data_IF_980256117850
#
_entry.id   IF_980256117850
#
_cell.length_a   1.000
_cell.length_b   1.000
_cell.length_c   1.000
_cell.angle_alpha   90.00
_cell.angle_beta   90.00
_cell.angle_gamma   90.00
#
_symmetry.space_group_name_H-M   'P 1'
#
loop_
_entity.id
_entity.type
_entity.pdbx_description
1 polymer ?
#
# COMPACT_ATOMS: atom_id res chain seq x y z
N UNK A 1 -36.79 16.29 38.26
CA UNK A 1 -37.26 16.03 37.07
C UNK A 1 -35.78 16.08 36.36
N UNK A 2 -34.96 17.53 36.46
CA UNK A 2 -34.05 17.52 35.57
C UNK A 2 -32.76 16.55 36.06
N UNK A 3 -32.53 16.44 37.58
CA UNK A 3 -31.26 15.88 37.75
C UNK A 3 -31.38 14.18 37.97
N UNK A 4 -32.73 13.61 37.43
CA UNK A 4 -33.09 11.99 36.79
C UNK A 4 -32.35 12.00 35.60
N UNK A 5 -32.83 13.00 34.59
CA UNK A 5 -32.12 12.51 33.69
C UNK A 5 -30.56 13.18 32.96
N UNK A 6 -30.29 14.17 33.84
CA UNK A 6 -28.36 14.02 33.93
C UNK A 6 -27.72 12.93 33.99
N UNK A 7 -28.50 11.93 35.08
CA UNK A 7 -27.97 10.69 35.80
C UNK A 7 -28.02 9.55 34.55
N UNK A 8 -28.90 9.52 34.20
CA UNK A 8 -29.49 8.62 33.01
C UNK A 8 -28.71 8.68 31.73
N UNK A 9 -27.93 10.16 31.68
CA UNK A 9 -27.06 10.25 30.58
C UNK A 9 -26.04 10.04 31.15
N UNK A 10 -25.27 10.37 32.41
CA UNK A 10 -23.90 9.92 32.82
C UNK A 10 -24.06 8.00 33.09
N UNK A 11 -25.20 7.85 33.26
CA UNK A 11 -25.06 6.18 32.84
C UNK A 11 -25.02 5.40 31.65
N UNK A 12 -25.44 5.92 30.81
CA UNK A 12 -25.76 5.83 29.51
C UNK A 12 -23.97 5.93 28.69
N UNK A 13 -23.45 6.80 29.34
CA UNK A 13 -22.71 7.25 28.44
C UNK A 13 -21.03 6.47 29.05
N UNK A 14 -21.49 6.17 30.07
CA UNK A 14 -20.09 5.16 30.74
C UNK A 14 -20.46 4.20 30.21
N UNK A 15 -21.84 3.09 30.02
CA UNK A 15 -22.03 2.05 29.16
C UNK A 15 -21.42 2.06 27.53
N UNK A 16 -21.83 3.92 27.33
CA UNK A 16 -20.89 3.31 25.55
C UNK A 16 -19.45 3.39 25.68
N UNK A 17 -18.98 3.59 26.10
CA UNK A 17 -17.41 3.84 26.91
C UNK A 17 -17.05 2.65 27.46
N UNK A 18 -17.49 2.10 28.19
CA UNK A 18 -17.17 0.28 28.90
C UNK A 18 -17.56 -0.43 27.75
N UNK A 19 -18.47 -0.30 26.27
CA UNK A 19 -18.08 -1.50 25.29
C UNK A 19 -17.65 -1.24 24.20
N UNK A 20 -17.05 0.28 24.27
CA UNK A 20 -16.19 0.49 23.48
C UNK A 20 -14.29 -0.31 24.19
N UNK A 21 -14.30 0.30 24.93
CA UNK A 21 -12.98 -0.44 25.79
C UNK A 21 -12.85 -1.98 25.52
N UNK A 22 -14.11 -2.35 26.22
CA UNK A 22 -14.12 -3.96 25.81
C UNK A 22 -14.04 -4.17 24.43
N UNK A 23 -14.28 -3.80 23.65
CA UNK A 23 -14.10 -4.07 21.82
C UNK A 23 -12.85 -3.47 21.60
N UNK A 24 -12.45 -2.47 22.07
CA UNK A 24 -10.29 -2.32 22.12
C UNK A 24 -10.05 -3.49 22.68
N UNK A 25 -10.09 -3.82 23.87
CA UNK A 25 -9.52 -4.36 24.37
C UNK A 25 -9.15 -6.53 23.87
N UNK A 26 -11.00 -6.61 23.40
CA UNK A 26 -10.61 -7.96 22.88
C UNK A 26 -9.98 -7.80 21.31
N UNK A 27 -10.23 -6.66 20.72
CA UNK A 27 -9.28 -6.21 19.16
C UNK A 27 -7.54 -6.54 19.74
N UNK A 28 -7.39 -6.09 20.95
CA UNK A 28 -5.66 -6.43 21.63
C UNK A 28 -5.43 -7.50 21.85
N UNK A 29 -6.25 -8.50 22.57
CA UNK A 29 -6.12 -9.65 22.98
C UNK A 29 -6.23 -10.56 21.73
N UNK A 30 -7.00 -10.41 20.44
CA UNK A 30 -7.16 -10.96 19.61
C UNK A 30 -5.60 -10.70 18.71
N UNK A 31 -5.18 -9.64 18.50
CA UNK A 31 -4.28 -9.04 17.85
C UNK A 31 -2.46 -9.81 18.98
N UNK A 32 -2.84 -10.09 20.27
CA UNK A 32 -1.45 -10.65 21.02
C UNK A 32 -1.85 -12.42 20.80
N UNK A 33 -2.62 -13.01 20.79
CA UNK A 33 -2.61 -14.17 20.24
C UNK A 33 -1.56 -14.47 18.86
N UNK A 34 -0.99 -13.78 18.21
CA UNK A 34 -0.11 -14.57 17.23
C UNK A 34 0.77 -14.05 18.30
N UNK A 35 1.43 -15.14 18.59
CA UNK A 35 3.09 -15.43 18.96
C UNK A 35 3.52 -14.97 18.18
N UNK A 36 3.98 -14.15 17.70
CA UNK A 36 4.69 -13.62 16.57
C UNK A 36 6.79 -14.05 17.01
N UNK A 37 6.66 -14.99 16.40
CA UNK A 37 8.29 -15.48 16.11
C UNK A 37 9.31 -14.78 15.89
N UNK A 38 10.37 -14.15 16.29
CA UNK A 38 10.98 -13.19 15.55
C UNK A 38 11.51 -13.55 14.29
N UNK A 39 11.88 -15.27 13.89
CA UNK A 39 12.11 -16.11 12.88
C UNK A 39 10.87 -16.01 11.65
N UNK A 40 9.79 -15.17 11.58
CA UNK A 40 8.47 -14.90 11.12
C UNK A 40 8.44 -13.68 10.51
N UNK A 41 9.65 -12.91 10.61
CA UNK A 41 9.56 -11.00 9.86
C UNK A 41 10.36 -10.89 9.37
N UNK A 42 10.30 -10.59 7.72
CA UNK A 42 11.32 -10.38 6.80
C UNK A 42 10.96 -8.71 6.44
N UNK A 43 11.69 -8.34 6.18
CA UNK A 43 11.76 -6.51 5.93
C UNK A 43 12.41 -6.33 3.94
N UNK A 44 12.07 -5.51 3.44
CA UNK A 44 11.57 -5.75 1.53
C UNK A 44 11.88 -4.13 1.56
N UNK A 45 12.55 -4.42 0.33
CA UNK A 45 12.24 -3.21 -0.50
C UNK A 45 12.37 -3.03 -1.79
N UNK A 46 11.87 -2.67 -2.62
CA UNK A 46 11.19 -3.52 -4.23
C UNK A 46 12.41 -2.33 -5.16
N UNK A 47 13.38 -2.56 -6.06
CA UNK A 47 13.88 -2.23 -6.29
C UNK A 47 13.54 -1.62 -7.75
N UNK A 48 12.51 -2.26 -8.41
CA UNK A 48 12.10 -1.53 -9.66
C UNK A 48 11.18 -0.60 -9.45
N UNK A 49 10.72 -0.16 -8.10
CA UNK A 49 9.95 1.03 -7.48
C UNK A 49 10.96 2.02 -7.30
N UNK A 50 11.87 2.22 -6.65
CA UNK A 50 12.75 2.91 -5.91
C UNK A 50 13.57 3.12 -7.19
N UNK A 51 14.51 2.41 -8.26
CA UNK A 51 15.30 2.34 -9.48
C UNK A 51 14.05 3.48 -10.06
N UNK A 52 13.51 2.76 -10.73
CA UNK A 52 12.53 3.37 -12.08
C UNK A 52 11.63 4.07 -11.65
N UNK A 53 10.66 4.72 -10.26
CA UNK A 53 10.29 5.09 -10.41
C UNK A 53 10.52 6.73 -8.80
N UNK A 54 11.90 6.57 -8.59
CA UNK A 54 12.73 7.03 -7.51
C UNK A 54 11.87 7.05 -6.41
N UNK A 55 11.13 6.01 -6.09
CA UNK A 55 10.02 6.54 -4.69
C UNK A 55 10.51 5.18 -3.91
N UNK A 56 11.14 5.90 -2.99
CA UNK A 56 11.35 5.37 -1.44
C UNK A 56 9.81 4.22 -1.00
N UNK A 57 10.64 3.04 -0.77
CA UNK A 57 9.39 1.65 -0.83
C UNK A 57 9.95 1.22 0.71
N UNK A 58 9.07 0.72 1.27
CA UNK A 58 9.60 -0.34 2.32
C UNK A 58 8.40 -1.29 2.02
N UNK A 59 8.20 -2.51 2.49
CA UNK A 59 7.92 -3.66 3.08
C UNK A 59 7.84 -4.40 4.71
N UNK A 60 6.80 -4.96 5.13
CA UNK A 60 7.07 -5.87 5.86
C UNK A 60 6.34 -7.09 5.93
N UNK A 61 7.01 -8.57 6.33
CA UNK A 61 6.34 -9.60 5.72
C UNK A 61 6.50 -10.14 6.78
N UNK A 62 5.22 -11.07 7.44
CA UNK A 62 5.09 -12.02 8.23
C UNK A 62 4.37 -13.24 8.32
N UNK A 63 5.80 -14.22 8.64
CA UNK A 63 4.43 -15.56 8.38
C UNK A 63 3.64 -15.94 9.52
N UNK A 64 2.52 -16.48 9.07
CA UNK A 64 1.35 -16.18 10.10
C UNK A 64 1.09 -18.18 10.18
N UNK A 65 1.72 -19.33 9.32
CA UNK A 65 1.89 -20.39 9.07
C UNK A 65 2.84 -21.04 8.21
N UNK A 66 3.16 -22.66 8.73
CA UNK A 66 4.42 -22.64 7.44
C UNK A 66 4.48 -22.72 6.17
N UNK A 67 3.48 -22.06 5.96
CA UNK A 67 3.18 -22.12 4.29
C UNK A 67 2.45 -20.50 3.96
N UNK A 68 1.84 -19.94 5.00
CA UNK A 68 0.81 -18.29 4.98
C UNK A 68 1.91 -17.74 5.01
N UNK A 69 1.99 -16.30 4.55
CA UNK A 69 2.65 -15.22 5.29
C UNK A 69 1.50 -13.42 4.95
N UNK A 70 1.99 -12.97 5.71
CA UNK A 70 0.82 -11.90 5.32
C UNK A 70 2.48 -10.12 4.91
N UNK A 71 1.84 -9.85 4.05
CA UNK A 71 3.16 -8.62 3.16
C UNK A 71 1.98 -7.56 3.36
N UNK A 72 3.12 -6.33 4.33
CA UNK A 72 2.24 -5.16 4.14
C UNK A 72 3.41 -4.42 3.44
N UNK A 73 2.91 -3.52 2.34
CA UNK A 73 4.12 -2.64 1.47
C UNK A 73 3.43 -1.29 1.94
N UNK A 74 4.66 -0.17 1.81
CA UNK A 74 4.62 1.16 1.44
C UNK A 74 5.21 1.89 0.41
N UNK A 75 4.61 2.84 -0.43
CA UNK A 75 5.68 3.82 -1.20
C UNK A 75 5.49 4.67 -1.08
N UNK A 76 6.18 5.89 -1.06
CA UNK A 76 5.78 7.21 -0.67
C UNK A 76 6.86 8.30 -1.57
N UNK A 77 5.85 9.41 -2.51
CA UNK A 77 7.16 10.50 -3.30
C UNK A 77 6.78 11.58 -2.93
N UNK A 78 6.84 12.20 -2.22
CA UNK A 78 6.69 13.66 -2.02
C UNK A 78 6.93 14.89 -3.18
N UNK A 79 8.15 13.98 -3.75
CA UNK A 79 8.97 14.99 -4.56
C UNK A 79 8.63 15.31 -6.15
N UNK A 80 8.93 16.32 -6.44
CA UNK A 80 8.46 16.41 -7.94
C UNK A 80 9.53 16.10 -8.90
N UNK A 81 9.32 15.43 -9.97
CA UNK A 81 10.15 14.29 -10.82
C UNK A 81 11.01 15.59 -11.78
N UNK A 82 11.84 15.91 -11.66
CA UNK A 82 13.39 17.26 -11.96
C UNK A 82 14.04 17.56 -11.20
N UNK A 83 15.33 18.21 -11.67
CA UNK A 83 16.14 18.18 -11.70
C UNK A 83 16.03 20.39 -10.99
N UNK A 84 14.61 20.83 -11.41
CA UNK A 84 15.07 22.18 -11.17
C UNK A 84 13.49 22.55 -10.98
N UNK A 85 13.52 22.83 -9.44
CA UNK A 85 11.99 23.11 -8.86
C UNK A 85 11.12 24.12 -9.30
N UNK A 86 11.73 25.25 -10.09
CA UNK A 86 11.25 26.45 -10.90
C UNK A 86 11.82 26.15 -12.30
N UNK A 87 11.42 25.59 -13.54
CA UNK A 87 11.68 25.77 -14.84
C UNK A 87 10.33 25.17 -15.43
N UNK A 88 10.47 25.54 -16.88
CA UNK A 88 9.23 25.38 -18.14
C UNK A 88 9.14 23.66 -17.87
N UNK A 89 9.42 22.82 -17.75
CA UNK A 89 8.65 21.47 -17.45
C UNK A 89 8.67 21.25 -16.22
N UNK A 90 7.32 21.39 -16.13
CA UNK A 90 6.62 21.13 -14.53
C UNK A 90 5.94 19.61 -14.17
N UNK A 91 7.38 18.62 -14.30
CA UNK A 91 6.65 17.29 -14.36
C UNK A 91 6.58 17.03 -12.83
N UNK A 92 5.26 16.41 -12.32
CA UNK A 92 5.19 16.01 -10.97
C UNK A 92 4.73 14.66 -10.99
N UNK A 93 5.42 13.59 -9.82
CA UNK A 93 4.36 12.61 -9.91
C UNK A 93 4.68 12.65 -8.62
N UNK A 94 4.13 13.19 -7.54
CA UNK A 94 3.71 12.70 -6.28
C UNK A 94 2.90 11.91 -5.56
N UNK A 95 2.62 10.66 -4.84
CA UNK A 95 2.15 9.77 -5.00
C UNK A 95 2.43 9.08 -3.75
N UNK A 96 1.83 8.24 -3.15
CA UNK A 96 1.53 7.29 -2.17
C UNK A 96 0.75 5.82 -2.18
N UNK A 97 1.56 4.95 -1.97
CA UNK A 97 0.37 3.76 -2.07
C UNK A 97 0.72 2.85 -1.18
N UNK A 98 0.03 2.05 -0.48
CA UNK A 98 0.05 0.90 0.48
C UNK A 98 -0.88 -0.30 -0.11
N UNK A 99 -0.05 -1.33 -0.09
CA UNK A 99 -0.42 -2.48 0.00
C UNK A 99 -0.42 -3.52 0.39
N UNK A 100 -1.47 -4.39 0.81
CA UNK A 100 -1.29 -5.58 1.36
C UNK A 100 -2.00 -6.96 0.75
N UNK A 101 -0.80 -8.04 0.60
CA UNK A 101 -1.18 -9.46 0.20
C UNK A 101 -1.05 -10.59 1.30
N UNK A 102 -1.43 -11.46 0.86
CA UNK A 102 -1.81 -12.69 1.43
C UNK A 102 -0.86 -13.45 0.58
N UNK A 103 -0.30 -14.31 1.30
CA UNK A 103 0.85 -14.92 0.17
C UNK A 103 0.82 -16.50 0.78
N UNK A 104 0.70 -17.66 -0.09
CA UNK A 104 0.53 -19.40 0.08
C UNK A 104 2.11 -19.31 -1.18
N UNK A 105 2.83 -19.92 0.02
CA UNK A 105 4.15 -20.63 -0.54
C UNK A 105 3.87 -22.36 -1.07
N UNK A 106 4.34 -22.55 -2.40
CA UNK A 106 4.13 -24.00 -2.18
C UNK A 106 5.24 -24.57 -1.26
N UNK A 107 6.69 -24.61 -1.05
CA UNK A 107 7.18 -25.25 -0.04
C UNK A 107 7.23 -24.61 1.15
N UNK A 108 8.01 -24.07 1.63
CA UNK A 108 8.19 -23.34 3.09
C UNK A 108 7.95 -21.69 2.94
N UNK A 109 7.38 -21.06 3.59
CA UNK A 109 7.76 -19.85 3.63
C UNK A 109 8.93 -18.86 3.28
N UNK A 110 9.19 -17.87 2.63
CA UNK A 110 9.80 -16.96 2.21
C UNK A 110 11.31 -18.25 1.74
N UNK A 111 10.61 -19.22 0.94
CA UNK A 111 11.12 -20.03 0.07
C UNK A 111 10.90 -20.37 -1.32
N UNK A 112 11.26 -20.06 -2.37
CA UNK A 112 10.43 -20.32 -3.62
C UNK A 112 9.59 -19.86 -3.79
N UNK A 113 8.42 -21.09 -4.70
CA UNK A 113 7.50 -20.06 -5.43
C UNK A 113 6.39 -19.47 -4.57
N UNK A 114 5.78 -18.70 -5.11
CA UNK A 114 4.61 -18.35 -3.78
C UNK A 114 3.17 -17.71 -4.95
N UNK A 115 2.34 -17.90 -4.89
CA UNK A 115 0.88 -17.21 -4.88
C UNK A 115 -0.12 -15.88 -4.45
N UNK A 116 -0.01 -15.28 -4.77
CA UNK A 116 -0.97 -13.95 -3.35
C UNK A 116 -2.08 -13.19 -3.85
N UNK A 117 -2.85 -13.30 -2.93
CA UNK A 117 -3.86 -12.37 -3.36
C UNK A 117 -3.59 -10.79 -2.79
N UNK A 118 -3.73 -9.79 -3.44
CA UNK A 118 -3.11 -8.25 -3.40
C UNK A 118 -4.34 -7.35 -2.95
N UNK A 119 -4.87 -6.82 -1.85
CA UNK A 119 -5.72 -5.11 -2.11
C UNK A 119 -4.53 -3.96 -1.94
N UNK A 120 -4.87 -2.99 -2.79
CA UNK A 120 -3.83 -2.19 -2.85
C UNK A 120 -4.87 -0.21 -2.86
N UNK A 121 -4.22 0.66 -1.91
CA UNK A 121 -5.25 1.85 -2.01
C UNK A 121 -3.57 2.97 -2.20
N UNK A 122 -3.88 4.14 -3.08
CA UNK A 122 -3.35 5.17 -3.08
C UNK A 122 -3.75 6.03 -3.28
N UNK A 123 -3.24 7.66 -3.51
CA UNK A 123 -3.06 8.89 -4.19
C UNK A 123 -2.16 9.38 -5.22
N UNK A 124 -2.36 9.87 -5.88
CA UNK A 124 -1.30 10.14 -7.17
C UNK A 124 -1.87 11.88 -7.46
N UNK A 125 -0.57 12.36 -7.95
CA UNK A 125 -0.55 13.54 -8.11
C UNK A 125 -0.11 13.81 -9.51
N UNK A 126 -0.24 13.78 -10.67
CA UNK A 126 0.64 13.66 -11.82
C UNK A 126 0.45 14.48 -12.96
N UNK A 127 1.66 15.18 -13.45
CA UNK A 127 1.72 16.27 -14.46
C UNK A 127 2.60 15.78 -15.21
N UNK A 128 2.33 16.52 -16.52
CA UNK A 128 3.47 16.59 -17.39
C UNK A 128 4.35 15.25 -18.00
N UNK A 129 3.41 14.29 -17.61
CA UNK A 129 4.06 12.99 -17.58
C UNK A 129 4.46 12.51 -19.46
N UNK A 130 5.47 12.91 -20.46
CA UNK A 130 5.57 12.13 -21.84
C UNK A 130 5.15 11.22 -21.94
N UNK A 131 5.20 10.16 -21.22
CA UNK A 131 5.50 8.46 -21.15
C UNK A 131 3.96 8.34 -20.47
N UNK A 132 3.24 7.74 -21.50
CA UNK A 132 1.91 6.99 -21.44
C UNK A 132 0.54 8.39 -21.70
N UNK A 133 0.95 9.49 -22.81
CA UNK A 133 -0.48 10.31 -22.81
C UNK A 133 -0.68 11.41 -21.49
N UNK A 134 0.15 11.09 -20.73
CA UNK A 134 0.13 12.41 -19.67
C UNK A 134 0.72 13.51 -19.20
N UNK A 135 0.76 14.16 -21.04
CA UNK A 135 1.51 15.36 -21.37
C UNK A 135 0.80 16.82 -21.10
N UNK A 136 -0.12 16.71 -21.24
CA UNK A 136 -0.93 17.91 -21.40
C UNK A 136 -1.98 18.28 -19.85
N UNK A 137 -2.30 17.27 -19.27
CA UNK A 137 -3.33 17.74 -18.23
C UNK A 137 -2.94 17.02 -17.05
N UNK A 138 -2.78 17.98 -15.70
CA UNK A 138 -2.38 17.52 -14.24
C UNK A 138 -4.02 16.58 -14.06
N UNK A 139 -2.87 15.58 -13.51
CA UNK A 139 -4.54 14.25 -12.59
C UNK A 139 -4.23 13.82 -11.32
N UNK A 140 -5.05 14.58 -10.85
CA UNK A 140 -5.09 13.76 -9.34
C UNK A 140 -6.20 13.34 -8.76
N UNK A 141 -5.85 12.20 -8.03
CA UNK A 141 -7.12 11.03 -7.59
C UNK A 141 -6.86 10.27 -6.85
N UNK A 142 -7.07 9.32 -6.32
CA UNK A 142 -7.16 8.08 -5.87
C UNK A 142 -7.26 6.64 -6.42
N UNK A 143 -6.71 5.88 -6.24
CA UNK A 143 -6.98 4.56 -6.84
C UNK A 143 -7.25 3.06 -6.09
N UNK A 144 -7.67 2.44 -6.16
CA UNK A 144 -8.00 1.18 -5.38
C UNK A 144 -8.17 0.04 -5.77
N UNK A 145 -7.98 -0.93 -5.77
CA UNK A 145 -7.81 -2.31 -6.38
C UNK A 145 -7.84 -3.63 -5.60
N UNK A 146 -7.57 -4.49 -6.34
CA UNK A 146 -7.29 -5.92 -6.17
C UNK A 146 -6.78 -6.66 -7.13
N UNK A 147 -6.14 -7.55 -6.76
CA UNK A 147 -5.45 -8.45 -7.98
C UNK A 147 -4.77 -9.87 -7.10
N UNK A 148 -4.43 -11.00 -8.09
CA UNK A 148 -3.69 -11.97 -7.62
C UNK A 148 -2.13 -11.87 -8.31
N UNK A 149 -1.14 -12.28 -7.58
CA UNK A 149 0.47 -12.34 -8.07
C UNK A 149 1.14 -13.95 -8.18
N UNK A 150 1.99 -14.09 -8.43
CA UNK A 150 2.76 -14.90 -8.20
C UNK A 150 4.59 -14.39 -8.65
N UNK A 151 4.87 -15.62 -7.77
CA UNK A 151 6.42 -14.68 -7.79
C UNK A 151 7.14 -15.70 -6.93
N UNK A 152 8.32 -15.49 -7.13
CA UNK A 152 9.58 -16.90 -7.01
C UNK A 152 10.54 -16.04 -5.85
N UNK A 153 11.35 -16.52 -4.14
CA UNK A 153 12.30 -15.71 -3.43
C UNK A 153 13.43 -17.39 -3.55
N UNK A 154 14.44 -16.29 -3.93
CA UNK A 154 16.06 -16.66 -4.22
C UNK A 154 16.30 -16.37 -3.03
N UNK A 155 16.55 -17.45 -1.85
CA UNK A 155 17.87 -17.42 -0.95
C UNK A 155 19.20 -17.21 -1.03
N UNK A 156 19.75 -16.53 -1.02
CA UNK A 156 21.20 -15.97 -0.96
C UNK A 156 22.16 -16.26 -0.07
N UNK A 157 21.41 -15.75 1.14
CA UNK A 157 22.35 -15.84 2.77
C UNK A 157 20.90 -16.17 3.48
N UNK A 158 21.99 -16.64 5.31
CA UNK A 158 20.55 -16.97 5.79
C UNK A 158 20.15 -15.84 6.53
N UNK A 159 20.09 -14.71 6.07
CA UNK A 159 19.31 -13.51 6.25
C UNK A 159 18.85 -12.63 4.79
N UNK A 160 19.75 -12.89 3.81
CA UNK A 160 19.43 -12.21 2.60
C UNK A 160 18.78 -13.05 1.01
N UNK A 161 17.63 -12.40 1.01
CA UNK A 161 17.27 -13.30 -0.14
C UNK A 161 16.60 -11.95 -0.86
N UNK A 162 16.52 -12.46 -2.77
CA UNK A 162 15.78 -12.07 -3.39
C UNK A 162 14.43 -12.16 -4.12
N UNK A 163 13.45 -11.47 -4.04
CA UNK A 163 12.34 -12.11 -4.76
C UNK A 163 11.90 -11.38 -6.02
N UNK A 164 11.66 -12.20 -7.46
CA UNK A 164 10.75 -11.41 -8.55
C UNK A 164 9.66 -12.18 -8.06
N UNK A 165 8.47 -10.62 -8.48
CA UNK A 165 7.17 -10.85 -8.47
C UNK A 165 6.47 -10.40 -9.82
N UNK A 166 5.67 -10.55 -10.07
CA UNK A 166 4.65 -10.39 -11.52
C UNK A 166 2.81 -10.33 -10.32
N UNK A 167 2.18 -9.57 -10.86
CA UNK A 167 0.74 -9.74 -10.50
C UNK A 167 -0.42 -8.96 -11.53
N UNK A 168 -1.30 -9.30 -11.58
CA UNK A 168 -2.52 -9.06 -12.62
C UNK A 168 -3.96 -8.41 -11.74
N UNK A 169 -4.88 -8.24 -11.97
CA UNK A 169 -5.70 -7.08 -11.11
C UNK A 169 -6.14 -6.32 -11.64
N UNK A 170 -7.79 -5.89 -11.03
CA UNK A 170 -8.60 -4.44 -11.48
C UNK A 170 -8.04 -3.44 -10.14
N UNK A 171 -8.70 -2.60 -11.06
CA UNK A 171 -7.96 -1.07 -9.92
C UNK A 171 -8.94 -0.29 -10.68
N UNK A 172 -9.94 0.80 -9.56
CA UNK A 172 -10.75 1.87 -10.03
C UNK A 172 -10.00 2.89 -9.56
N UNK A 173 -10.00 4.00 -10.61
CA UNK A 173 -9.35 4.87 -10.30
C UNK A 173 -10.66 6.59 -10.38
N UNK A 174 -10.61 7.08 -9.68
CA UNK A 174 -11.25 8.60 -9.40
C UNK A 174 -10.07 9.80 -9.68
N UNK A 175 -10.67 9.89 -10.70
CA UNK A 175 -9.45 11.43 -10.77
C UNK A 175 -10.51 12.93 -11.04
N UNK A 176 -9.35 13.63 -10.72
CA UNK A 176 -10.04 15.30 -11.38
C UNK A 176 -9.11 15.44 -12.20
N UNK A 177 -9.60 16.00 -13.36
CA UNK A 177 -8.48 17.09 -14.52
C UNK A 177 -7.96 18.44 -14.17
N UNK A 178 -7.17 18.79 -14.50
CA UNK A 178 -6.69 20.29 -14.36
C UNK A 178 -5.93 20.55 -15.66
N UNK A 179 -5.98 21.66 -16.15
CA UNK A 179 -5.21 22.26 -17.14
C UNK A 179 -3.50 22.79 -16.56
N UNK A 180 -2.33 21.95 -17.71
CA UNK A 180 -0.59 21.49 -16.63
C UNK A 180 -0.56 23.28 -16.98
N UNK A 181 -1.59 24.37 -17.03
CA UNK A 181 -1.11 25.85 -17.15
C UNK A 181 -1.63 26.24 -15.40
N UNK A 182 -0.73 27.04 -15.25
CA UNK A 182 -1.23 27.42 -13.27
C UNK A 182 -2.65 27.78 -12.85
N UNK A 183 -2.95 27.37 -11.46
CA UNK A 183 -3.87 27.70 -11.06
C UNK A 183 -5.40 27.36 -12.20
N UNK A 184 -5.60 26.09 -12.86
CA UNK A 184 -6.67 26.32 -13.47
C UNK A 184 -7.94 25.60 -12.93
N UNK A 185 -9.47 26.42 -13.26
CA UNK A 185 -10.41 25.77 -12.61
C UNK A 185 -10.05 24.03 -12.83
N UNK A 186 -11.12 23.19 -12.52
CA UNK A 186 -11.14 21.64 -12.52
C UNK A 186 -11.97 21.70 -13.59
N UNK A 187 -11.71 21.03 -14.57
CA UNK A 187 -12.13 20.59 -15.75
C UNK A 187 -13.25 19.36 -15.99
N UNK A 188 -12.71 18.56 -15.56
CA UNK A 188 -13.88 17.29 -15.22
C UNK A 188 -12.97 16.37 -13.95
N UNK A 189 -14.36 15.10 -13.70
CA UNK A 189 -14.31 14.39 -12.91
C UNK A 189 -14.59 12.84 -13.48
N UNK A 190 -13.52 12.50 -13.52
CA UNK A 190 -13.97 10.99 -14.23
C UNK A 190 -13.13 9.82 -13.37
N UNK A 191 -14.17 8.72 -13.98
CA UNK A 191 -14.09 7.38 -13.16
C UNK A 191 -13.26 6.53 -14.47
N UNK A 192 -12.45 5.83 -14.30
CA UNK A 192 -11.66 5.07 -14.81
C UNK A 192 -11.38 3.29 -14.31
N UNK A 193 -11.94 2.47 -14.60
CA UNK A 193 -12.07 0.75 -14.85
C UNK A 193 -10.71 0.51 -15.55
N UNK A 194 -9.90 -0.32 -14.94
CA UNK A 194 -8.06 -0.57 -15.58
C UNK A 194 -7.71 -2.27 -14.93
N UNK A 195 -8.18 -2.86 -15.93
CA UNK A 195 -7.38 -4.53 -15.45
C UNK A 195 -6.24 -5.05 -16.49
N UNK A 196 -5.61 -5.65 -15.71
CA UNK A 196 -4.17 -5.43 -16.21
C UNK A 196 -2.80 -5.64 -15.22
N UNK A 197 -1.84 -5.38 -15.41
CA UNK A 197 -0.93 -5.61 -14.38
C UNK A 197 -0.96 -4.57 -13.30
N UNK A 198 -1.07 -4.97 -11.85
CA UNK A 198 -0.86 -4.40 -10.66
C UNK A 198 -0.09 -4.38 -10.15
N UNK A 199 1.31 -5.23 -10.58
CA UNK A 199 2.24 -5.56 -9.65
C UNK A 199 3.30 -6.03 -10.28
N UNK A 200 4.25 -5.31 -10.54
CA UNK A 200 5.66 -5.78 -10.75
C UNK A 200 6.83 -5.24 -9.73
N UNK A 201 7.43 -6.34 -9.25
CA UNK A 201 8.62 -6.01 -8.35
C UNK A 201 9.61 -7.07 -8.15
N UNK A 202 10.84 -6.61 -8.12
CA UNK A 202 12.14 -6.91 -7.99
C UNK A 202 12.47 -6.44 -6.48
N UNK A 203 12.37 -7.37 -5.56
CA UNK A 203 12.78 -6.93 -4.13
C UNK A 203 14.29 -7.70 -3.17
N UNK A 204 14.83 -7.06 -2.51
CA UNK A 204 15.90 -7.26 -1.86
C UNK A 204 15.15 -7.62 -0.57
N UNK A 205 15.21 -8.40 0.43
CA UNK A 205 14.85 -9.07 1.78
C UNK A 205 15.55 -8.93 2.49
N UNK A 206 15.63 -8.82 3.67
CA UNK A 206 16.44 -9.08 4.89
C UNK A 206 15.07 -10.20 5.79
N UNK A 207 15.34 -11.43 6.18
CA UNK A 207 15.01 -11.89 7.53
C UNK A 207 15.51 -11.55 8.62
N UNK A 208 14.59 -11.36 9.81
CA UNK A 208 14.98 -10.92 10.94
C UNK A 208 14.72 -12.23 11.29
N UNK A 209 15.81 -12.81 12.20
CA UNK A 209 15.92 -14.19 12.80
C UNK A 209 16.58 -14.03 14.39
#
# INVERSE_FOLDING_TARGET
>A
RCIRNSLKRLYKMNDCIRNKAGLLIGLFTLLGCFAIRAQDIAVKTNLLYGGLLQTPNIGVEWGISPKLTVDLWGAYNPFPLGKNGYGSNNRKMKHWLIQSELRYWLCERFNGHFFGGHLFYGQYNVSNIRYWGLGDFRRQGNLAGFGFSYGYQWILSPHWSIEGRLGIGYAHLHYSKYPCKECGKRLSVNNRNYLGPTRAAVSIIYLLK
#
